data_IF_650274277253
#
_entry.id   IF_650274277253
#
_cell.length_a   1.000
_cell.length_b   1.000
_cell.length_c   1.000
_cell.angle_alpha   90.00
_cell.angle_beta   90.00
_cell.angle_gamma   90.00
#
_symmetry.space_group_name_H-M   'P 1'
#
loop_
_entity.id
_entity.type
_entity.pdbx_description
1 polymer ?
#
# COMPACT_ATOMS: atom_id res chain seq x y z
N UNK A 1 38.02 -21.28 -31.48
CA UNK A 1 36.86 -20.91 -31.01
C UNK A 1 36.37 -21.16 -29.95
N UNK A 2 36.28 -21.25 -28.82
CA UNK A 2 36.24 -21.28 -27.21
C UNK A 2 35.63 -20.05 -26.49
N UNK A 3 34.01 -19.77 -26.58
CA UNK A 3 33.68 -18.11 -25.97
C UNK A 3 33.78 -18.91 -24.68
N UNK A 4 34.57 -17.57 -23.82
CA UNK A 4 34.15 -17.70 -22.62
C UNK A 4 33.09 -16.95 -21.83
N UNK A 5 32.31 -17.76 -21.17
CA UNK A 5 30.84 -17.01 -20.45
C UNK A 5 31.48 -15.94 -20.05
N UNK A 6 31.28 -14.69 -20.32
CA UNK A 6 31.29 -13.24 -19.19
C UNK A 6 30.40 -13.61 -18.31
N UNK A 7 30.32 -13.77 -17.08
CA UNK A 7 29.57 -13.73 -15.71
C UNK A 7 29.31 -12.48 -15.93
N UNK A 8 28.14 -11.75 -16.06
CA UNK A 8 27.64 -10.62 -15.83
C UNK A 8 27.32 -10.67 -14.46
N UNK A 9 28.16 -9.49 -13.74
CA UNK A 9 28.31 -9.12 -12.63
C UNK A 9 26.39 -8.49 -12.44
N UNK A 10 25.61 -9.02 -11.88
CA UNK A 10 24.21 -8.52 -11.10
C UNK A 10 24.53 -7.24 -10.40
N UNK A 11 24.16 -5.90 -11.09
CA UNK A 11 24.69 -4.81 -10.50
C UNK A 11 23.77 -5.01 -9.08
N UNK A 12 24.60 -3.85 -8.33
CA UNK A 12 24.46 -3.59 -7.22
C UNK A 12 23.14 -2.26 -7.40
N UNK A 13 22.22 -2.60 -7.13
CA UNK A 13 21.28 -1.33 -6.72
C UNK A 13 19.91 -2.53 -6.22
N UNK A 14 19.28 -0.99 -4.59
CA UNK A 14 18.35 -1.51 -4.12
C UNK A 14 18.01 -2.57 -2.93
N UNK A 15 18.57 -3.70 -3.65
CA UNK A 15 18.22 -4.86 -2.56
C UNK A 15 19.69 -5.78 -2.67
N UNK A 16 19.37 -6.94 -1.65
CA UNK A 16 20.94 -7.70 -1.20
C UNK A 16 20.74 -9.20 -2.37
N UNK A 17 21.47 -9.45 -2.34
CA UNK A 17 21.77 -10.70 -3.24
C UNK A 17 21.02 -11.77 -2.79
N UNK A 18 20.97 -12.89 -3.68
CA UNK A 18 20.04 -14.22 -3.25
C UNK A 18 20.46 -14.81 -1.83
N UNK A 19 21.88 -15.27 -1.95
CA UNK A 19 22.47 -16.14 -0.60
C UNK A 19 22.36 -14.96 0.67
N UNK A 20 22.50 -13.41 0.24
CA UNK A 20 22.35 -12.90 1.42
C UNK A 20 21.15 -12.53 1.70
N UNK A 21 19.55 -12.81 0.59
CA UNK A 21 18.55 -12.67 1.48
C UNK A 21 18.74 -14.06 1.88
N UNK A 22 18.76 -15.27 1.73
CA UNK A 22 18.83 -16.46 2.31
C UNK A 22 18.89 -16.50 3.54
N UNK A 23 20.38 -16.09 4.19
CA UNK A 23 20.63 -16.08 5.20
C UNK A 23 20.30 -14.76 6.18
N UNK A 24 19.75 -13.82 5.73
CA UNK A 24 18.94 -12.78 6.27
C UNK A 24 17.90 -13.53 6.57
N UNK A 25 16.89 -14.29 5.41
CA UNK A 25 15.56 -15.07 6.29
C UNK A 25 16.08 -16.10 7.42
N UNK A 26 17.05 -16.86 7.21
CA UNK A 26 17.77 -17.93 7.98
C UNK A 26 17.99 -17.42 9.64
N UNK A 27 18.22 -16.28 9.64
CA UNK A 27 18.82 -15.39 10.93
C UNK A 27 16.94 -14.81 11.43
N UNK A 28 15.87 -13.91 10.37
CA UNK A 28 14.99 -13.62 10.88
C UNK A 28 13.91 -15.44 11.52
N UNK A 29 14.00 -16.17 10.59
CA UNK A 29 13.38 -17.05 10.90
C UNK A 29 14.11 -17.87 12.58
N UNK A 30 15.21 -17.92 12.90
CA UNK A 30 15.82 -18.46 14.19
C UNK A 30 15.61 -17.16 15.59
N UNK A 31 15.34 -16.15 15.20
CA UNK A 31 15.44 -14.62 15.93
C UNK A 31 13.99 -14.74 16.58
N UNK A 32 12.80 -14.75 15.78
CA UNK A 32 11.37 -15.52 15.66
C UNK A 32 11.26 -16.44 16.76
N UNK A 33 11.77 -17.54 16.05
CA UNK A 33 11.55 -18.70 17.10
C UNK A 33 12.39 -18.39 18.51
N UNK A 34 13.06 -18.11 18.45
CA UNK A 34 14.34 -18.11 20.14
C UNK A 34 13.48 -17.37 20.99
N UNK A 35 12.47 -16.18 20.28
CA UNK A 35 12.33 -14.87 21.29
C UNK A 35 10.49 -15.18 21.88
N UNK A 36 9.85 -16.27 20.83
CA UNK A 36 8.76 -16.82 20.76
C UNK A 36 7.72 -15.73 20.76
N UNK A 37 7.85 -15.12 19.49
CA UNK A 37 7.59 -13.49 19.44
C UNK A 37 5.99 -14.14 18.65
N UNK A 38 5.67 -15.16 18.37
CA UNK A 38 4.45 -15.63 18.04
C UNK A 38 3.23 -15.98 19.39
N UNK A 39 3.61 -15.57 20.34
CA UNK A 39 2.80 -15.42 21.91
C UNK A 39 2.54 -14.37 22.37
N UNK A 40 3.20 -12.97 21.42
CA UNK A 40 2.58 -11.76 21.85
C UNK A 40 2.26 -10.65 20.75
N UNK A 41 1.87 -9.99 20.74
CA UNK A 41 1.36 -8.68 19.25
C UNK A 41 2.26 -7.76 19.76
N UNK A 42 2.59 -8.03 18.63
CA UNK A 42 4.09 -7.02 18.69
C UNK A 42 3.79 -5.51 18.61
N UNK A 43 4.71 -4.87 19.79
CA UNK A 43 4.50 -3.35 19.95
C UNK A 43 5.79 -2.54 19.02
N UNK A 44 6.51 -3.11 18.55
CA UNK A 44 7.47 -2.16 17.48
C UNK A 44 6.77 -2.18 15.89
N UNK A 45 7.17 -1.03 15.56
CA UNK A 45 6.61 -0.93 13.63
C UNK A 45 6.93 -1.72 13.32
N UNK A 46 6.85 -2.24 12.12
CA UNK A 46 7.29 -2.83 11.17
C UNK A 46 6.94 -2.28 9.77
N UNK A 47 8.76 -1.64 9.01
CA UNK A 47 8.92 -0.86 8.20
C UNK A 47 8.56 -1.56 7.07
N UNK A 48 7.65 -0.90 6.15
CA UNK A 48 7.43 -2.00 4.92
C UNK A 48 8.70 -1.25 3.63
N UNK A 49 8.65 0.10 3.70
CA UNK A 49 9.42 0.93 3.36
C UNK A 49 9.86 2.07 4.48
N UNK A 50 11.39 2.56 4.30
CA UNK A 50 11.64 3.96 4.72
C UNK A 50 12.32 4.60 3.44
N UNK A 51 12.14 5.58 3.42
CA UNK A 51 12.92 6.35 2.35
C UNK A 51 14.06 7.86 2.95
N UNK A 52 15.28 6.49 3.52
CA UNK A 52 16.40 7.31 4.44
C UNK A 52 17.94 7.45 3.63
N UNK A 53 17.69 7.01 2.19
CA UNK A 53 18.76 6.68 1.65
C UNK A 53 18.74 7.03 0.28
N UNK A 54 19.70 7.93 -0.32
CA UNK A 54 19.00 7.81 -1.85
C UNK A 54 18.86 7.02 -2.63
N UNK A 55 19.50 5.52 -2.78
CA UNK A 55 18.89 4.60 -3.35
C UNK A 55 17.56 3.95 -2.88
N UNK A 56 17.09 4.45 -1.79
CA UNK A 56 15.23 3.99 -1.18
C UNK A 56 14.54 3.90 -2.69
N UNK A 57 14.52 5.19 -3.58
CA UNK A 57 13.46 5.10 -4.64
C UNK A 57 13.60 3.60 -5.42
N UNK A 58 15.26 3.43 -5.74
CA UNK A 58 15.33 2.19 -6.59
C UNK A 58 14.91 0.79 -6.02
N UNK A 59 14.17 0.87 -4.93
CA UNK A 59 13.17 -0.16 -3.99
C UNK A 59 11.90 0.09 -5.12
N UNK A 60 11.55 0.62 -5.42
CA UNK A 60 10.06 1.15 -5.77
C UNK A 60 10.08 1.56 -7.20
N UNK A 61 9.22 0.52 -7.86
CA UNK A 61 8.94 0.59 -9.94
C UNK A 61 7.82 1.63 -10.02
N UNK A 62 7.62 2.55 -10.87
CA UNK A 62 7.00 3.70 -10.92
C UNK A 62 6.40 3.23 -11.77
N UNK A 63 4.92 3.28 -12.37
CA UNK A 63 3.83 3.14 -13.43
C UNK A 63 3.19 4.44 -13.49
N UNK A 64 3.03 4.63 -15.02
CA UNK A 64 2.40 6.00 -15.72
C UNK A 64 1.71 5.11 -16.99
N UNK A 65 0.33 5.80 -17.24
CA UNK A 65 -0.18 5.86 -18.41
C UNK A 65 0.18 5.75 -19.70
N UNK A 66 1.64 6.55 -19.41
CA UNK A 66 2.91 6.39 -20.57
C UNK A 66 3.31 5.35 -21.03
N UNK A 67 3.64 4.58 -20.06
CA UNK A 67 4.09 3.15 -20.37
C UNK A 67 3.37 2.22 -21.27
N UNK A 68 2.03 2.85 -21.96
CA UNK A 68 1.06 2.14 -22.54
C UNK A 68 0.25 3.23 -23.37
N UNK A 69 1.29 4.26 -23.58
CA UNK A 69 1.10 5.73 -24.30
C UNK A 69 0.07 6.44 -24.35
N UNK A 70 0.06 6.58 -22.89
CA UNK A 70 -0.53 7.93 -22.16
C UNK A 70 0.12 9.15 -22.03
N UNK A 71 -0.13 10.16 -21.62
CA UNK A 71 0.45 11.57 -21.81
C UNK A 71 1.23 11.51 -20.20
N UNK A 72 0.36 10.83 -19.19
CA UNK A 72 0.92 11.59 -18.35
C UNK A 72 2.44 11.75 -17.76
N UNK A 73 3.05 11.81 -16.64
CA UNK A 73 4.87 11.64 -16.08
C UNK A 73 4.71 11.74 -14.61
N UNK A 74 5.58 10.75 -14.50
CA UNK A 74 5.57 10.77 -13.06
C UNK A 74 6.88 10.03 -12.68
N UNK A 75 7.82 10.81 -11.33
CA UNK A 75 8.50 10.53 -10.69
C UNK A 75 9.08 9.87 -9.16
N UNK A 76 9.93 9.36 -8.85
CA UNK A 76 9.95 9.28 -7.53
C UNK A 76 11.24 9.58 -7.43
N UNK A 77 11.97 10.81 -6.54
CA UNK A 77 12.87 11.21 -6.11
C UNK A 77 13.22 11.31 -4.39
N UNK A 78 14.64 10.83 -3.81
CA UNK A 78 14.66 11.22 -2.86
C UNK A 78 15.14 12.77 -2.58
N UNK A 79 14.96 12.77 -1.13
CA UNK A 79 15.38 13.95 -0.95
C UNK A 79 15.78 14.10 0.74
N UNK A 80 16.92 14.05 1.03
CA UNK A 80 17.67 14.01 2.56
C UNK A 80 17.24 14.97 3.33
N UNK A 81 16.92 14.48 4.81
CA UNK A 81 16.53 15.29 6.03
C UNK A 81 16.95 14.39 7.26
N UNK A 82 16.06 14.64 8.29
CA UNK A 82 15.89 13.75 9.33
C UNK A 82 15.98 12.73 9.38
N UNK A 83 16.48 11.72 10.30
CA UNK A 83 16.32 10.77 10.65
C UNK A 83 15.51 10.08 11.17
N UNK A 84 14.71 8.60 10.55
CA UNK A 84 13.75 7.76 11.28
C UNK A 84 13.99 7.09 12.36
N UNK A 85 13.00 7.29 13.13
CA UNK A 85 13.42 7.39 14.76
C UNK A 85 12.01 6.08 15.19
N UNK A 86 12.70 5.25 15.09
CA UNK A 86 11.25 4.12 15.33
C UNK A 86 11.46 3.93 17.44
N UNK A 87 10.66 4.33 17.54
CA UNK A 87 9.92 4.74 19.10
C UNK A 87 8.44 3.51 19.15
N UNK A 88 8.76 2.53 20.29
CA UNK A 88 7.56 2.07 21.18
C UNK A 88 7.42 3.04 21.98
N UNK A 89 5.63 3.59 21.38
CA UNK A 89 5.05 4.48 22.24
C UNK A 89 4.96 4.32 23.59
N UNK A 90 5.36 4.63 24.48
CA UNK A 90 5.04 5.11 25.85
C UNK A 90 5.79 4.47 27.19
N UNK A 91 6.31 5.32 28.24
CA UNK A 91 6.30 4.52 29.86
C UNK A 91 4.85 4.67 30.20
N UNK A 92 4.49 3.72 30.65
CA UNK A 92 2.80 3.81 31.62
C UNK A 92 2.21 2.97 30.66
N UNK A 93 0.52 3.72 30.65
CA UNK A 93 -0.53 3.01 30.38
C UNK A 93 -0.21 2.79 28.36
N UNK A 94 0.71 3.55 27.90
CA UNK A 94 0.64 3.84 26.27
C UNK A 94 1.39 3.02 26.04
N UNK A 95 2.43 1.89 26.17
CA UNK A 95 3.26 0.82 26.20
C UNK A 95 2.51 -0.26 25.17
N UNK A 96 1.44 -0.11 25.08
CA UNK A 96 0.58 -1.75 24.34
C UNK A 96 0.08 -0.74 22.91
N UNK A 97 -0.04 0.44 23.29
CA UNK A 97 -0.68 1.18 21.38
C UNK A 97 0.35 1.24 20.26
N UNK A 98 1.07 -0.06 20.33
CA UNK A 98 1.96 -0.47 19.28
C UNK A 98 2.81 0.87 18.92
N UNK A 99 3.65 0.76 17.74
CA UNK A 99 4.84 1.61 17.56
C UNK A 99 4.82 2.18 16.69
N UNK A 100 5.88 3.50 16.31
CA UNK A 100 5.81 4.52 15.67
C UNK A 100 7.10 5.48 14.53
N UNK A 101 7.30 5.51 13.57
CA UNK A 101 8.46 6.36 13.26
C UNK A 101 7.86 7.57 13.18
N UNK A 102 8.76 8.35 13.71
CA UNK A 102 8.99 10.09 13.44
C UNK A 102 10.49 10.23 13.27
N UNK A 103 10.42 11.44 13.10
CA UNK A 103 12.19 12.26 13.00
C UNK A 103 12.17 13.68 14.00
N UNK A 104 13.66 13.95 14.08
CA UNK A 104 13.48 14.98 14.77
C UNK A 104 12.37 16.25 14.75
N UNK A 105 11.79 16.80 16.11
CA UNK A 105 10.97 17.55 15.68
C UNK A 105 11.95 19.07 14.86
N UNK A 106 10.78 19.87 14.59
CA UNK A 106 11.21 21.11 13.34
C UNK A 106 12.03 20.48 11.87
N UNK A 107 11.96 19.78 11.78
CA UNK A 107 13.19 19.22 10.29
C UNK A 107 12.57 18.20 9.66
N UNK A 108 11.65 18.39 8.37
CA UNK A 108 11.63 17.55 7.91
C UNK A 108 12.70 16.16 7.64
N UNK A 109 11.63 15.17 7.09
CA UNK A 109 12.08 13.89 7.42
C UNK A 109 13.39 14.00 6.24
N UNK A 110 14.00 12.98 6.00
CA UNK A 110 14.51 12.28 5.05
C UNK A 110 13.47 11.33 4.25
N UNK A 111 12.68 11.92 3.27
CA UNK A 111 11.49 11.24 2.74
C UNK A 111 11.78 11.10 0.86
N UNK A 112 11.11 10.51 0.18
CA UNK A 112 10.97 10.41 -1.49
C UNK A 112 9.73 11.49 -1.98
N UNK A 113 10.28 12.12 -2.80
CA UNK A 113 8.60 12.79 -3.99
C UNK A 113 8.07 12.20 -4.52
N UNK A 114 6.98 11.44 -4.68
CA UNK A 114 6.39 11.31 -5.88
C UNK A 114 5.89 12.43 -6.55
N UNK A 115 6.30 13.21 -7.50
CA UNK A 115 5.65 13.69 -8.20
C UNK A 115 5.34 13.86 -9.98
N UNK A 116 4.41 14.70 -10.45
CA UNK A 116 4.66 14.35 -11.81
C UNK A 116 3.48 15.78 -12.53
N UNK A 117 2.92 15.12 -13.65
CA UNK A 117 1.46 15.85 -14.29
C UNK A 117 0.33 14.97 -15.12
N UNK A 118 -0.54 14.51 -14.56
CA UNK A 118 -1.86 13.88 -14.76
C UNK A 118 -2.18 14.97 -16.25
N UNK A 119 -2.02 13.59 -17.37
CA UNK A 119 -3.40 14.15 -18.25
C UNK A 119 -4.57 12.78 -18.64
N UNK A 120 -5.44 13.72 -18.95
CA UNK A 120 -6.65 12.54 -19.65
C UNK A 120 -6.78 11.93 -21.06
N UNK A 121 -6.13 13.06 -22.23
CA UNK A 121 -6.02 12.85 -23.65
C UNK A 121 -5.44 11.28 -24.00
N UNK A 122 -6.50 10.84 -24.74
CA UNK A 122 -6.22 9.49 -25.29
C UNK A 122 -4.97 9.28 -26.28
N UNK A 123 -4.39 8.19 -26.37
CA UNK A 123 -3.51 8.82 -27.43
C UNK A 123 -4.10 8.44 -28.94
N UNK A 124 -4.19 8.76 -30.13
CA UNK A 124 -4.57 9.19 -31.00
C UNK A 124 -4.73 7.57 -32.19
N UNK A 125 -3.56 7.50 -31.86
CA UNK A 125 -3.08 6.24 -32.45
C UNK A 125 -3.32 4.96 -32.02
N UNK A 126 -3.99 4.76 -31.10
CA UNK A 126 -4.71 3.29 -29.87
C UNK A 126 -5.93 3.31 -29.05
N UNK A 127 -7.02 3.25 -30.20
CA UNK A 127 -8.27 3.30 -29.68
C UNK A 127 -8.74 2.76 -28.77
N UNK A 128 -7.87 1.20 -28.81
CA UNK A 128 -8.20 0.79 -27.34
C UNK A 128 -8.24 0.65 -26.34
N UNK A 129 -7.54 2.07 -26.24
CA UNK A 129 -7.20 2.36 -24.75
C UNK A 129 -8.35 3.58 -24.66
N UNK A 130 -9.35 3.26 -23.45
CA UNK A 130 -10.52 3.91 -23.37
C UNK A 130 -10.32 4.99 -22.03
N UNK A 131 -9.35 4.77 -21.22
CA UNK A 131 -9.19 5.43 -19.88
C UNK A 131 -7.62 5.78 -19.75
N UNK A 132 -7.27 6.69 -19.47
CA UNK A 132 -5.77 7.36 -19.57
C UNK A 132 -6.17 8.52 -18.14
N UNK A 133 -4.77 9.00 -17.33
CA UNK A 133 -4.48 9.88 -16.32
C UNK A 133 -4.43 9.03 -15.31
N UNK A 134 -3.44 8.29 -15.58
CA UNK A 134 -2.98 7.34 -13.95
C UNK A 134 -1.37 7.91 -13.68
N UNK A 135 -0.90 7.53 -12.49
CA UNK A 135 0.30 7.53 -12.01
C UNK A 135 0.51 6.95 -10.41
N UNK A 136 1.74 6.17 -10.52
CA UNK A 136 1.47 5.06 -9.23
C UNK A 136 2.87 4.71 -8.84
N UNK A 137 3.18 4.23 -8.00
CA UNK A 137 4.76 3.67 -7.64
C UNK A 137 4.27 3.00 -6.50
N UNK A 138 5.13 1.62 -6.68
CA UNK A 138 4.77 0.17 -5.50
C UNK A 138 6.37 -0.19 -5.72
N UNK A 139 6.42 -1.20 -3.84
CA UNK A 139 7.83 -1.58 -3.80
C UNK A 139 7.50 -2.16 -5.11
N UNK A 140 9.18 -3.29 -5.31
CA UNK A 140 9.41 -4.05 -6.32
C UNK A 140 9.61 -5.47 -5.20
N UNK A 141 9.04 -6.20 -5.88
CA UNK A 141 8.57 -7.58 -4.63
C UNK A 141 10.25 -8.45 -4.42
N UNK A 142 10.76 -8.63 -3.66
CA UNK A 142 11.71 -8.62 -2.70
C UNK A 142 12.42 -9.79 -3.16
N UNK A 143 12.11 -10.79 -4.10
CA UNK A 143 12.78 -11.99 -5.01
C UNK A 143 12.33 -13.13 -3.87
N UNK A 144 13.93 -14.05 -4.68
CA UNK A 144 13.28 -15.64 -3.94
C UNK A 144 14.60 -15.35 -2.59
N UNK A 145 14.19 -16.59 -1.72
CA UNK A 145 15.21 -16.81 -1.19
C UNK A 145 15.31 -18.29 -1.19
N UNK A 146 16.17 -19.40 -0.10
CA UNK A 146 16.35 -20.98 -0.50
C UNK A 146 15.03 -21.32 0.28
N UNK A 147 14.10 -20.57 1.19
CA UNK A 147 12.54 -20.88 1.54
C UNK A 147 11.68 -20.45 0.99
N UNK A 148 12.01 -19.92 -0.40
CA UNK A 148 10.53 -19.33 -1.36
C UNK A 148 10.55 -18.11 -1.63
N UNK A 149 9.66 -17.49 -1.66
CA UNK A 149 8.97 -16.19 -2.12
C UNK A 149 9.53 -15.27 -1.11
N UNK A 150 9.99 -14.07 -1.45
CA UNK A 150 10.46 -13.26 0.06
C UNK A 150 8.84 -12.16 0.40
N UNK A 151 7.84 -12.95 1.41
CA UNK A 151 6.48 -11.95 1.75
C UNK A 151 6.79 -11.20 2.63
N UNK A 152 5.96 -10.22 2.76
CA UNK A 152 5.69 -9.94 3.95
C UNK A 152 4.35 -10.36 4.54
N UNK A 153 4.87 -11.07 6.14
CA UNK A 153 3.29 -11.05 7.21
C UNK A 153 3.31 -10.11 7.88
N UNK A 154 2.34 -9.54 7.68
CA UNK A 154 1.72 -8.59 8.26
C UNK A 154 0.35 -8.86 9.01
N UNK A 155 -0.05 -9.95 8.97
CA UNK A 155 -0.99 -10.55 10.15
C UNK A 155 -1.06 -10.08 12.18
N UNK A 156 -0.09 -10.24 12.41
CA UNK A 156 0.40 -9.64 13.78
C UNK A 156 0.13 -8.35 13.79
N UNK A 157 0.00 -7.38 12.39
CA UNK A 157 -0.07 -6.00 12.95
C UNK A 157 -1.91 -5.42 12.00
N UNK A 158 -2.73 -4.94 12.98
CA UNK A 158 -3.86 -4.08 12.68
C UNK A 158 -3.99 -2.91 11.75
N UNK A 159 -2.81 -2.21 11.42
CA UNK A 159 -2.80 -0.94 10.88
C UNK A 159 -1.59 -0.55 10.16
N UNK A 160 -2.03 0.09 8.95
CA UNK A 160 -0.97 0.28 8.03
C UNK A 160 -0.74 1.54 8.65
N UNK A 161 0.26 2.19 8.81
CA UNK A 161 1.03 3.73 8.87
C UNK A 161 1.86 4.25 7.67
N UNK A 162 1.46 5.53 7.43
CA UNK A 162 2.10 6.70 6.17
C UNK A 162 2.93 7.60 6.69
N UNK A 163 3.55 7.92 6.99
CA UNK A 163 4.16 9.37 6.81
C UNK A 163 4.18 10.11 5.80
N UNK A 164 3.22 11.02 5.83
CA UNK A 164 3.23 11.53 4.27
C UNK A 164 3.12 13.26 4.58
N UNK A 165 2.63 14.03 3.24
CA UNK A 165 3.25 15.57 3.33
C UNK A 165 2.17 15.48 1.88
N UNK A 166 0.57 15.87 1.72
CA UNK A 166 0.09 15.76 0.65
C UNK A 166 0.05 16.95 0.28
N UNK A 167 -0.54 17.08 -1.18
CA UNK A 167 -0.83 18.54 -2.14
C UNK A 167 -1.96 18.29 -1.65
N UNK A 168 -3.07 17.55 -1.47
CA UNK A 168 -4.44 17.74 -1.18
C UNK A 168 -4.70 16.79 -2.26
N UNK A 169 -4.09 16.13 -3.70
CA UNK A 169 -4.94 15.34 -4.53
C UNK A 169 -5.76 13.70 -3.35
N UNK A 170 -6.47 13.29 -4.53
CA UNK A 170 -6.91 11.67 -3.91
C UNK A 170 -6.25 10.87 -4.68
N UNK A 171 -4.67 10.52 -3.36
CA UNK A 171 -3.99 9.41 -3.54
C UNK A 171 -5.34 7.71 -3.30
N UNK A 172 -4.58 6.57 -3.81
CA UNK A 172 -4.81 5.45 -3.37
C UNK A 172 -3.64 4.69 -2.64
N UNK A 173 -3.97 3.85 -1.59
CA UNK A 173 -2.92 3.14 -1.11
C UNK A 173 -3.40 1.54 -1.38
N UNK A 174 -2.38 0.97 -2.79
CA UNK A 174 -2.43 -0.35 -2.85
C UNK A 174 -1.79 -1.79 -2.32
N UNK A 175 -1.78 -2.59 -2.08
CA UNK A 175 -1.27 -3.88 -1.72
C UNK A 175 -1.98 -4.87 -3.02
N UNK A 176 -0.55 -5.60 -3.21
CA UNK A 176 -0.86 -6.88 -3.80
C UNK A 176 0.20 -7.98 -2.84
N UNK A 177 -0.77 -8.52 -2.82
CA UNK A 177 -0.63 -10.03 -2.42
C UNK A 177 -0.72 -11.35 -2.88
N UNK A 178 -0.02 -12.74 -2.39
CA UNK A 178 -0.79 -13.92 -3.16
C UNK A 178 -2.24 -13.40 -3.66
N UNK A 179 -2.41 -13.67 -4.82
CA UNK A 179 -3.94 -14.25 -5.29
C UNK A 179 -3.97 -15.04 -6.12
N UNK A 180 -5.23 -16.09 -6.39
CA UNK A 180 -4.94 -17.00 -7.61
C UNK A 180 -5.46 -15.52 -8.74
N UNK A 181 -5.99 -14.66 -8.70
CA UNK A 181 -5.81 -13.73 -9.24
C UNK A 181 -4.81 -12.87 -9.48
N UNK A 182 -3.69 -12.81 -10.50
CA UNK A 182 -2.81 -11.99 -10.04
C UNK A 182 -2.75 -10.21 -10.02
N UNK A 183 -3.83 -10.16 -10.91
CA UNK A 183 -4.14 -8.59 -11.12
C UNK A 183 -5.60 -8.30 -9.89
N UNK A 184 -5.58 -8.65 -9.00
CA UNK A 184 -6.17 -8.77 -8.06
C UNK A 184 -5.02 -7.30 -7.12
N UNK A 185 -6.00 -6.31 -6.27
CA UNK A 185 -5.96 -4.99 -5.83
C UNK A 185 -6.19 -4.89 -4.49
N UNK A 186 -5.92 -4.19 -3.26
CA UNK A 186 -6.26 -4.33 -2.10
C UNK A 186 -6.29 -2.97 -1.93
N UNK A 187 -7.01 -1.90 -2.04
CA UNK A 187 -6.89 -0.46 -2.43
C UNK A 187 -7.97 0.17 -1.14
N UNK A 188 -7.17 1.27 -0.93
CA UNK A 188 -8.20 2.73 0.52
C UNK A 188 -7.36 3.54 -0.20
N UNK A 189 -8.71 5.09 -0.24
CA UNK A 189 -8.43 6.00 -0.11
C UNK A 189 -7.18 6.40 0.87
N UNK A 190 -5.62 7.18 0.46
CA UNK A 190 -4.96 7.80 1.29
C UNK A 190 -5.82 8.92 2.23
N UNK A 191 -5.85 9.17 3.34
CA UNK A 191 -6.52 10.12 4.12
C UNK A 191 -5.16 11.44 4.14
N UNK A 192 -5.97 12.11 4.36
CA UNK A 192 -5.26 13.11 3.90
C UNK A 192 -5.90 14.59 4.82
N UNK A 193 -5.54 15.20 6.13
CA UNK A 193 -6.46 15.40 6.85
C UNK A 193 -5.45 17.18 6.69
N UNK A 194 -4.36 16.90 6.41
CA UNK A 194 -3.87 18.41 7.07
C UNK A 194 -2.61 18.55 5.41
N UNK A 195 -3.66 18.77 4.27
CA UNK A 195 -2.60 19.12 3.30
C UNK A 195 -1.45 20.48 3.26
N UNK A 196 -0.72 20.66 2.46
CA UNK A 196 0.37 21.13 2.68
C UNK A 196 1.42 20.74 4.36
N UNK A 197 0.82 19.88 4.81
CA UNK A 197 1.63 19.46 6.18
C UNK A 197 2.38 18.13 6.45
N UNK A 198 2.69 17.64 7.18
CA UNK A 198 3.66 16.58 7.24
C UNK A 198 2.74 15.58 8.31
N UNK A 199 2.39 14.89 8.25
CA UNK A 199 1.18 13.91 8.89
C UNK A 199 1.38 12.62 8.76
N UNK A 200 0.94 11.95 9.83
CA UNK A 200 0.80 10.21 10.13
C UNK A 200 0.08 10.08 9.98
N UNK A 201 -0.45 9.65 8.29
CA UNK A 201 -2.24 8.60 8.64
C UNK A 201 -1.96 7.44 9.01
N UNK A 202 -3.07 6.70 9.77
CA UNK A 202 -2.95 5.13 9.80
C UNK A 202 -4.62 4.76 9.25
N UNK A 203 -4.56 3.61 8.43
CA UNK A 203 -5.70 3.04 7.98
C UNK A 203 -5.66 1.41 8.50
N UNK A 204 -6.40 0.88 9.13
CA UNK A 204 -7.04 -0.34 9.08
C UNK A 204 -7.01 -1.64 8.14
N UNK A 205 -5.75 -2.50 8.15
CA UNK A 205 -6.40 -2.74 7.35
C UNK A 205 -7.30 -4.14 6.90
N UNK A 206 -8.15 -3.93 7.48
CA UNK A 206 -10.03 -4.40 7.53
C UNK A 206 -10.30 -3.42 6.08
N UNK A 207 -9.91 -2.53 6.04
CA UNK A 207 -11.01 -1.30 5.69
C UNK A 207 -10.08 -1.16 3.86
N UNK A 208 -9.49 -2.22 3.42
CA UNK A 208 -8.82 -2.18 2.26
C UNK A 208 -9.84 -2.94 1.38
N UNK A 209 -10.49 -2.70 0.30
CA UNK A 209 -11.25 -3.21 -0.34
C UNK A 209 -10.41 -3.64 -1.60
N UNK A 210 -11.05 -5.47 -2.09
CA UNK A 210 -10.03 -6.02 -3.44
C UNK A 210 -11.20 -5.31 -4.59
N UNK A 211 -10.30 -4.72 -5.60
CA UNK A 211 -10.13 -4.49 -6.91
C UNK A 211 -9.65 -5.30 -7.76
N UNK A 212 -10.34 -5.20 -8.96
CA UNK A 212 -9.41 -6.17 -10.33
C UNK A 212 -9.58 -5.10 -11.32
N UNK A 213 -8.33 -4.41 -12.09
CA UNK A 213 -8.62 -3.43 -12.98
C UNK A 213 -9.31 -2.20 -12.48
N UNK A 214 -9.43 -1.92 -11.09
CA UNK A 214 -10.36 -0.51 -10.89
C UNK A 214 -11.47 -0.85 -10.39
N UNK A 215 -12.16 -1.72 -10.63
CA UNK A 215 -13.33 -2.06 -10.25
C UNK A 215 -13.86 -3.01 -9.15
N UNK A 216 -14.42 -3.02 -8.32
CA UNK A 216 -14.58 -3.67 -6.88
C UNK A 216 -15.36 -5.25 -7.52
N UNK A 217 -14.57 -5.94 -6.49
CA UNK A 217 -14.41 -7.59 -6.93
C UNK A 217 -15.01 -8.40 -5.77
N UNK A 218 -16.97 -8.68 -5.68
CA UNK A 218 -17.50 -9.38 -4.84
C UNK A 218 -17.35 -10.99 -5.38
N UNK A 219 -17.21 -11.84 -4.32
CA UNK A 219 -17.26 -11.68 -2.91
C UNK A 219 -15.70 -10.91 -2.31
N UNK A 220 -16.15 -10.34 -1.25
CA UNK A 220 -15.14 -9.60 -0.76
C UNK A 220 -14.87 -10.42 0.04
N UNK A 221 -13.11 -10.67 0.35
CA UNK A 221 -12.21 -11.99 1.04
C UNK A 221 -11.45 -10.91 1.72
N UNK A 222 -11.32 -10.97 2.91
CA UNK A 222 -10.24 -10.29 4.22
C UNK A 222 -8.58 -10.84 3.16
N UNK A 223 -7.83 -9.24 2.88
CA UNK A 223 -6.58 -9.16 2.41
C UNK A 223 -6.02 -10.40 2.93
N UNK A 224 -5.03 -11.78 2.35
CA UNK A 224 -3.91 -12.36 2.75
C UNK A 224 -2.46 -11.44 3.32
N UNK A 225 -3.14 -11.10 4.45
CA UNK A 225 -2.05 -9.93 5.08
C UNK A 225 -0.89 -10.84 5.47
N UNK A 226 -0.48 -12.43 5.73
CA UNK A 226 0.34 -13.24 5.67
C UNK A 226 0.97 -13.23 4.39
N UNK A 227 0.96 -12.21 3.31
CA UNK A 227 1.76 -13.19 2.07
C UNK A 227 1.52 -11.61 1.03
N UNK A 228 1.65 -10.93 1.54
CA UNK A 228 2.26 -9.34 0.76
C UNK A 228 3.23 -9.59 0.46
N UNK A 229 3.02 -9.04 -0.73
CA UNK A 229 3.83 -8.94 -2.00
C UNK A 229 5.04 -7.27 -2.39
N UNK A 230 4.11 -6.35 -2.39
CA UNK A 230 4.35 -4.99 -2.57
C UNK A 230 3.51 -4.02 -2.01
N UNK A 231 3.47 -2.93 -1.51
CA UNK A 231 2.65 -1.94 -1.31
C UNK A 231 2.89 -0.54 -2.52
N UNK A 232 2.19 -0.07 -2.76
CA UNK A 232 2.54 1.14 -3.66
C UNK A 232 1.45 2.27 -3.00
N UNK A 233 1.60 3.09 -4.18
CA UNK A 233 0.64 4.53 -3.73
C UNK A 233 0.22 5.00 -5.46
N UNK A 234 -1.53 5.29 -6.09
CA UNK A 234 -1.44 5.55 -6.84
C UNK A 234 -2.54 6.90 -6.98
N UNK A 235 -2.42 7.56 -7.90
CA UNK A 235 -2.95 8.81 -8.46
C UNK A 235 -4.19 7.98 -9.18
N UNK A 236 -5.25 8.15 -9.37
CA UNK A 236 -6.66 7.68 -10.22
C UNK A 236 -7.64 8.85 -10.15
N UNK A 237 -7.67 10.02 -10.02
CA UNK A 237 -8.23 10.86 -9.60
C UNK A 237 -9.06 11.59 -11.04
N UNK A 238 -8.21 10.84 -12.25
CA UNK A 238 -8.10 11.61 -13.51
C UNK A 238 -8.24 13.26 -13.78
N UNK A 239 -7.68 13.95 -12.79
CA UNK A 239 -7.68 15.70 -12.57
C UNK A 239 -6.48 16.08 -13.28
N UNK A 240 -6.72 16.26 -14.39
CA UNK A 240 -5.23 17.15 -15.05
C UNK A 240 -4.42 17.65 -14.34
N UNK A 241 -3.45 17.81 -14.57
CA UNK A 241 -2.23 19.03 -13.96
C UNK A 241 -1.28 18.51 -13.08
N UNK A 242 -0.22 19.15 -12.28
CA UNK A 242 0.46 18.56 -11.39
C UNK A 242 0.00 17.91 -9.80
N UNK A 243 0.92 16.99 -9.64
CA UNK A 243 0.67 16.17 -8.49
C UNK A 243 2.08 16.32 -7.36
N UNK A 244 1.95 15.98 -6.19
CA UNK A 244 3.07 15.89 -5.57
C UNK A 244 2.59 15.43 -4.37
N UNK A 245 3.40 14.47 -3.86
CA UNK A 245 3.38 13.50 -2.29
C UNK A 245 4.47 13.05 -1.77
N UNK A 246 4.82 13.73 -1.05
CA UNK A 246 5.91 13.46 -0.03
C UNK A 246 5.96 12.18 1.02
N UNK A 247 6.70 11.35 0.75
CA UNK A 247 6.73 10.05 1.80
C UNK A 247 7.73 9.44 2.45
N UNK A 248 7.72 9.49 3.63
CA UNK A 248 8.95 9.34 4.30
C UNK A 248 9.06 8.04 5.06
N UNK A 249 7.76 7.43 5.29
CA UNK A 249 8.00 6.18 5.81
C UNK A 249 6.17 5.40 5.81
N UNK A 250 6.62 4.22 5.16
CA UNK A 250 4.82 3.25 5.37
C UNK A 250 5.29 1.86 6.13
N UNK A 251 4.70 1.86 7.04
CA UNK A 251 4.90 0.81 7.96
C UNK A 251 3.50 0.02 8.68
N UNK A 252 3.16 -1.15 8.85
CA UNK A 252 2.52 -1.94 9.96
C UNK A 252 2.90 -1.26 11.48
N UNK A 253 1.75 -1.43 12.25
CA UNK A 253 1.44 -0.80 13.63
C UNK A 253 0.21 -1.68 14.05
N UNK A 254 0.29 -1.43 15.21
CA UNK A 254 -0.60 -1.75 16.41
C UNK A 254 -0.82 -0.62 16.89
N UNK A 255 -0.46 0.83 16.73
CA UNK A 255 -1.41 1.87 16.55
C UNK A 255 -2.81 1.86 16.28
N UNK A 256 -4.02 2.51 17.36
CA UNK A 256 -4.85 2.92 16.78
C UNK A 256 -4.73 4.29 15.70
N UNK A 257 -5.71 4.70 14.87
CA UNK A 257 -5.88 6.03 14.12
C UNK A 257 -5.75 6.71 15.44
N UNK A 258 -5.17 8.29 15.13
CA UNK A 258 -5.49 9.72 16.34
C UNK A 258 -7.17 10.01 16.09
N UNK A 259 -8.15 9.79 16.30
CA UNK A 259 -9.31 10.45 16.02
C UNK A 259 -9.34 12.20 16.82
N UNK A 260 -8.95 12.89 15.52
CA UNK A 260 -9.02 13.97 16.01
C UNK A 260 -10.47 14.51 16.00
N UNK A 261 -10.93 14.88 16.51
CA UNK A 261 -12.38 15.02 16.66
C UNK A 261 -13.02 16.47 15.76
N UNK A 262 -14.10 15.85 15.03
CA UNK A 262 -14.38 16.87 14.14
C UNK A 262 -14.09 17.20 12.85
N UNK A 263 -13.11 15.83 12.25
CA UNK A 263 -12.87 15.59 10.75
C UNK A 263 -13.90 14.66 10.44
N UNK A 264 -14.68 15.20 9.28
CA UNK A 264 -15.65 14.01 8.77
C UNK A 264 -14.96 12.83 8.01
N UNK A 265 -14.22 11.44 8.69
CA UNK A 265 -14.41 10.08 8.15
C UNK A 265 -14.74 10.02 6.66
N UNK A 266 -13.81 10.05 5.70
CA UNK A 266 -13.99 9.78 4.56
C UNK A 266 -14.85 8.72 4.60
N UNK A 267 -16.42 9.19 3.50
CA UNK A 267 -17.59 7.88 3.35
C UNK A 267 -17.27 6.56 3.17
N UNK A 268 -16.72 6.01 3.48
CA UNK A 268 -16.16 4.27 3.41
C UNK A 268 -16.60 3.24 4.72
N UNK A 269 -17.15 3.96 5.85
CA UNK A 269 -17.15 3.40 6.85
C UNK A 269 -17.90 2.12 7.25
N UNK A 270 -17.31 0.81 7.02
CA UNK A 270 -17.77 -0.34 7.22
C UNK A 270 -17.83 -0.53 8.31
N UNK A 271 -17.99 -0.44 9.42
CA UNK A 271 -17.91 -0.38 10.65
C UNK A 271 -19.02 -0.02 11.58
N UNK A 272 -20.23 -0.72 10.94
CA UNK A 272 -21.10 -1.29 11.34
C UNK A 272 -21.26 -2.58 12.22
N UNK A 273 -20.95 -2.45 14.00
CA UNK A 273 -21.44 -4.06 14.24
C UNK A 273 -22.47 -4.30 14.19
N UNK A 274 -23.21 -5.29 13.68
CA UNK A 274 -24.59 -5.79 13.33
C UNK A 274 -24.80 -5.85 14.57
N UNK A 275 -25.68 -4.80 15.22
CA UNK A 275 -26.87 -4.99 16.31
C UNK A 275 -27.37 -6.13 15.91
N UNK A 276 -27.35 -6.97 17.24
CA UNK A 276 -28.03 -8.78 17.35
C UNK A 276 -29.49 -8.32 17.47
N UNK A 277 -30.25 -8.62 16.14
CA UNK A 277 -31.45 -8.74 15.64
C UNK A 277 -31.87 -10.15 16.17
N UNK A 278 -33.07 -10.09 17.47
CA UNK A 278 -33.97 -11.19 18.08
C UNK A 278 -34.12 -12.15 16.58
N UNK A 279 -34.10 -13.13 16.88
CA UNK A 279 -34.79 -14.27 15.86
C UNK A 279 -36.19 -13.98 15.74
N UNK A 280 -36.57 -13.54 14.47
CA UNK A 280 -37.84 -13.32 14.22
C UNK A 280 -37.91 -14.57 12.74
N UNK A 281 -37.88 -15.42 13.01
CA UNK A 281 -38.40 -16.03 11.62
C UNK A 281 -39.64 -16.10 10.79
N UNK A 282 -40.01 -15.69 9.60
CA UNK A 282 -41.01 -16.05 8.60
C UNK A 282 -40.34 -16.14 6.92
N UNK A 283 -40.68 -17.77 6.38
CA UNK A 283 -41.30 -17.59 5.42
C UNK A 283 -41.57 -16.82 4.78
N UNK A 284 -41.77 -16.32 2.90
CA UNK A 284 -42.28 -16.11 1.98
C UNK A 284 -42.36 -14.59 1.70
N UNK A 285 -41.01 -14.30 0.90
CA UNK A 285 -41.11 -13.30 0.14
C UNK A 285 -40.83 -14.25 -1.25
N UNK A 286 -41.68 -14.26 -2.27
CA UNK A 286 -41.88 -14.51 -3.55
C UNK A 286 -41.25 -13.71 -4.35
N UNK A 287 -39.85 -13.64 -5.19
CA UNK A 287 -38.93 -12.84 -5.94
C UNK A 287 -39.96 -12.72 -6.83
N UNK A 288 -40.37 -11.69 -7.83
CA UNK A 288 -40.95 -11.37 -9.13
C UNK A 288 -40.32 -12.23 -10.31
N UNK A 289 -41.34 -13.00 -11.01
CA UNK A 289 -39.78 -13.26 -11.82
C UNK A 289 -39.49 -12.29 -13.15
N UNK A 290 -38.45 -12.53 -13.78
CA UNK A 290 -38.06 -11.64 -14.82
C UNK A 290 -38.59 -11.77 -16.02
N UNK A 291 -39.71 -10.67 -16.76
CA UNK A 291 -39.85 -11.28 -18.47
C UNK A 291 -38.50 -11.12 -18.69
N UNK A 292 -38.78 -12.20 -20.20
CA UNK A 292 -37.59 -12.54 -20.87
C UNK A 292 -38.23 -11.69 -22.25
N UNK A 293 -36.91 -10.98 -22.34
CA UNK A 293 -36.47 -10.04 -23.42
C UNK A 293 -36.00 -8.38 -23.40
N UNK A 294 -35.93 -8.27 -22.13
CA UNK A 294 -35.26 -6.69 -22.20
C UNK A 294 -33.52 -6.08 -22.09
N UNK A 295 -33.36 -5.66 -22.78
CA UNK A 295 -31.64 -5.92 -23.15
C UNK A 295 -31.01 -5.29 -21.71
N UNK A 296 -30.06 -6.29 -21.39
CA UNK A 296 -29.21 -5.73 -20.26
C UNK A 296 -28.62 -4.43 -20.77
N UNK A 297 -29.07 -3.27 -19.74
CA UNK A 297 -28.54 -2.00 -19.76
C UNK A 297 -27.45 -2.47 -18.15
N UNK A 298 -26.04 -2.29 -19.34
CA UNK A 298 -24.77 -2.71 -18.31
C UNK A 298 -24.30 -1.22 -17.57
N UNK A 299 -24.83 -0.79 -16.39
CA UNK A 299 -24.16 0.54 -16.23
C UNK A 299 -22.46 0.50 -15.94
N UNK A 300 -21.73 0.90 -16.59
CA UNK A 300 -20.72 1.92 -16.07
C UNK A 300 -19.38 1.20 -15.51
#
# INVERSE_FOLDING_TARGET
MFATPALRSAGSGGYPGFFRRSMEELRRQAKFAVKMEGLHIPIKPFPLIKFEENLSPERCKIMCDSDVGGFSKASLSYVDGAAHIERTAGEGSDMKKGGVIVSEEGKEPSHAVFQGSISTELPPNRPQIQRSGYAGFRTRDRGMSLFGKLLWDLSPYSYLALRIKSDGRKYFVNFQTESIVPTDLHQHLLPSHSPGEWETVTIPFSAFVRTNYGQVVEPQKEMMSTKVRSVGISLIDRVPGPFELKIADIYATNRPPERKAGLEETGFDLSMEPEEEESRGMMDEIEPRKKKGEPERILI
#
